data_IF_593330604931
#
_entry.id   IF_593330604931
#
_cell.length_a   1.000
_cell.length_b   1.000
_cell.length_c   1.000
_cell.angle_alpha   90.00
_cell.angle_beta   90.00
_cell.angle_gamma   90.00
#
_symmetry.space_group_name_H-M   'P 1'
#
loop_
_entity.id
_entity.type
_entity.pdbx_description
1 polymer ?
#
# COMPACT_ATOMS: atom_id res chain seq x y z
N UNK A 1 0.11 32.00 -24.28
CA UNK A 1 1.14 31.49 -24.82
C UNK A 1 2.09 31.68 -24.38
N UNK A 2 2.51 31.33 -22.99
CA UNK A 2 3.31 31.68 -22.22
C UNK A 2 3.80 30.25 -21.36
N UNK A 3 2.85 29.41 -20.59
CA UNK A 3 2.86 28.38 -20.12
C UNK A 3 3.72 26.80 -20.22
N UNK A 4 3.08 26.76 -21.72
CA UNK A 4 3.49 25.38 -22.41
C UNK A 4 4.83 25.61 -23.04
N UNK A 5 5.26 26.76 -23.18
CA UNK A 5 6.97 26.50 -23.80
C UNK A 5 7.92 26.76 -22.33
N UNK A 6 7.36 27.14 -21.04
CA UNK A 6 7.83 27.01 -20.20
C UNK A 6 7.99 25.39 -19.67
N UNK A 7 6.65 24.77 -19.78
CA UNK A 7 6.72 23.49 -19.31
C UNK A 7 7.70 22.41 -20.76
N UNK A 8 7.91 22.82 -21.53
CA UNK A 8 8.72 22.18 -22.93
C UNK A 8 9.99 22.69 -22.55
N UNK A 9 10.06 24.03 -22.20
CA UNK A 9 11.52 23.92 -21.79
C UNK A 9 12.09 23.61 -20.25
N UNK A 10 11.37 23.47 -19.38
CA UNK A 10 12.15 22.58 -18.03
C UNK A 10 12.05 21.04 -18.67
N UNK A 11 11.02 20.40 -19.52
CA UNK A 11 11.54 19.29 -20.01
C UNK A 11 12.63 19.00 -20.93
N UNK A 12 13.26 20.15 -21.78
CA UNK A 12 14.74 20.43 -22.57
C UNK A 12 15.72 20.70 -21.60
N UNK A 13 15.46 20.73 -20.37
CA UNK A 13 17.26 20.71 -19.52
C UNK A 13 17.12 19.67 -18.88
N UNK A 14 16.58 18.44 -18.79
CA UNK A 14 16.74 17.25 -18.35
C UNK A 14 17.35 16.24 -19.11
N UNK A 15 18.15 16.84 -20.06
CA UNK A 15 18.96 15.77 -21.38
C UNK A 15 19.99 16.07 -21.18
N UNK A 16 20.23 17.02 -20.40
CA UNK A 16 21.96 17.15 -20.18
C UNK A 16 22.77 17.31 -18.96
N UNK A 17 23.13 16.31 -18.74
CA UNK A 17 24.46 16.18 -17.73
C UNK A 17 24.22 15.82 -16.26
N UNK A 18 23.45 16.80 -15.74
CA UNK A 18 23.06 16.33 -14.00
C UNK A 18 21.55 16.55 -14.03
N UNK A 19 20.60 17.15 -15.07
CA UNK A 19 19.44 17.10 -14.79
C UNK A 19 18.45 15.81 -14.53
N UNK A 20 18.82 14.59 -15.05
CA UNK A 20 17.61 13.31 -14.90
C UNK A 20 18.88 13.07 -13.55
N UNK A 21 19.68 13.34 -12.70
CA UNK A 21 20.36 12.99 -11.59
C UNK A 21 19.00 13.42 -9.98
N UNK A 22 19.16 14.45 -10.38
CA UNK A 22 17.98 14.98 -9.24
C UNK A 22 16.54 14.29 -8.96
N UNK A 23 15.82 14.05 -9.91
CA UNK A 23 14.37 13.42 -9.82
C UNK A 23 14.73 11.67 -9.65
N UNK A 24 16.04 11.28 -10.49
CA UNK A 24 16.42 10.01 -10.28
C UNK A 24 16.96 9.39 -8.70
N UNK A 25 17.80 10.67 -8.20
CA UNK A 25 18.10 10.66 -6.52
C UNK A 25 16.90 10.70 -5.37
N UNK A 26 15.90 11.86 -6.22
CA UNK A 26 14.49 11.49 -5.06
C UNK A 26 13.65 10.52 -5.17
N UNK A 27 13.80 10.09 -6.25
CA UNK A 27 12.87 8.69 -6.49
C UNK A 27 13.63 7.97 -6.12
N UNK A 28 14.66 7.52 -6.19
CA UNK A 28 15.87 6.37 -4.96
C UNK A 28 15.57 6.88 -3.50
N UNK A 29 15.49 8.14 -3.25
CA UNK A 29 15.54 8.16 -1.58
C UNK A 29 13.84 7.91 -1.32
N UNK A 30 12.73 8.28 -1.84
CA UNK A 30 11.57 8.29 -2.14
C UNK A 30 11.19 6.78 -1.35
N UNK A 31 11.83 5.77 -2.26
CA UNK A 31 11.72 4.08 -2.54
C UNK A 31 12.89 3.62 -1.52
N UNK A 32 14.04 3.80 -1.14
CA UNK A 32 14.41 3.43 -0.42
C UNK A 32 14.66 4.24 1.75
N UNK A 33 13.72 4.60 1.55
CA UNK A 33 13.17 5.97 2.96
C UNK A 33 11.69 5.62 2.82
N UNK A 34 10.93 5.04 2.47
CA UNK A 34 9.36 5.21 2.24
C UNK A 34 9.02 5.07 3.72
N UNK A 35 9.25 4.13 4.69
CA UNK A 35 8.90 3.81 5.78
C UNK A 35 8.73 4.95 6.25
N UNK A 36 9.82 6.24 6.52
CA UNK A 36 10.00 7.09 6.66
C UNK A 36 8.90 8.78 6.40
N UNK A 37 8.74 8.59 4.90
CA UNK A 37 8.32 9.24 4.48
C UNK A 37 6.66 8.69 4.52
N UNK A 38 6.27 7.79 4.67
CA UNK A 38 4.81 7.58 4.68
C UNK A 38 4.05 8.02 6.17
N UNK A 39 3.37 8.58 5.47
CA UNK A 39 2.78 9.08 6.90
C UNK A 39 1.43 8.44 7.61
N UNK A 40 1.37 7.32 6.96
CA UNK A 40 0.63 6.04 7.88
C UNK A 40 0.52 5.59 9.07
N UNK A 41 -0.09 5.36 10.28
CA UNK A 41 0.53 4.50 11.05
C UNK A 41 0.61 3.69 11.00
N UNK A 42 2.08 2.73 10.73
CA UNK A 42 1.19 1.07 10.55
C UNK A 42 0.93 0.37 12.18
N UNK A 43 0.24 -0.33 12.15
CA UNK A 43 -0.18 -1.36 13.04
C UNK A 43 1.19 -1.97 13.58
N UNK A 44 1.39 -1.81 14.74
CA UNK A 44 2.50 -2.90 15.25
C UNK A 44 2.51 -4.23 15.66
N UNK A 45 2.86 -5.00 14.85
CA UNK A 45 2.94 -6.27 14.79
C UNK A 45 3.41 -6.75 16.39
N UNK A 46 2.15 -7.56 17.48
CA UNK A 46 2.42 -8.00 18.46
C UNK A 46 3.05 -9.04 18.66
N UNK A 47 4.56 -9.79 19.32
CA UNK A 47 4.53 -10.94 19.46
C UNK A 47 4.03 -11.68 20.22
N UNK A 48 3.78 -13.44 20.10
CA UNK A 48 2.84 -14.34 20.26
C UNK A 48 3.40 -14.42 21.68
N UNK A 49 3.94 -14.02 22.49
CA UNK A 49 4.74 -14.32 23.75
C UNK A 49 3.68 -13.20 24.66
N UNK A 50 3.27 -11.48 23.70
CA UNK A 50 2.77 -10.69 24.44
C UNK A 50 1.49 -10.88 24.29
N UNK A 51 0.78 -11.66 23.56
CA UNK A 51 -0.87 -11.53 23.44
C UNK A 51 -1.44 -12.13 24.69
N UNK A 52 -2.84 -11.63 25.12
CA UNK A 52 -3.80 -11.35 26.09
C UNK A 52 -3.85 -13.41 26.02
N UNK A 53 -4.20 -13.97 27.19
CA UNK A 53 -5.05 -14.77 26.83
C UNK A 53 -6.94 -14.97 26.67
N UNK A 54 -7.09 -13.50 26.53
CA UNK A 54 -8.78 -13.20 25.37
C UNK A 54 -8.66 -11.68 25.77
N UNK A 55 -9.30 -11.89 24.63
CA UNK A 55 -9.67 -10.36 24.03
C UNK A 55 -11.43 -9.79 23.82
N UNK A 56 -11.71 -8.99 24.14
CA UNK A 56 -12.69 -8.79 23.99
C UNK A 56 -13.89 -8.86 22.24
N UNK A 57 -13.18 -8.20 21.35
CA UNK A 57 -12.96 -8.70 20.01
C UNK A 57 -11.51 -9.22 19.35
N UNK A 58 -12.02 -9.46 18.50
CA UNK A 58 -11.44 -10.21 17.90
C UNK A 58 -11.59 -10.40 16.35
N UNK A 59 -11.20 -9.12 15.33
CA UNK A 59 -11.27 -8.77 14.23
C UNK A 59 -9.97 -9.74 13.04
N UNK A 60 -10.98 -10.39 12.17
CA UNK A 60 -10.34 -10.94 11.56
C UNK A 60 -9.59 -10.58 9.91
N UNK A 61 -9.11 -9.99 9.23
CA UNK A 61 -8.86 -8.94 8.19
C UNK A 61 -8.67 -8.27 8.26
N UNK A 62 -7.57 -6.97 8.36
CA UNK A 62 -7.26 -5.49 7.99
C UNK A 62 -7.44 -4.47 7.03
N UNK A 63 -8.54 -5.69 6.01
CA UNK A 63 -8.83 -5.01 4.76
C UNK A 63 -9.74 -3.60 4.98
N UNK A 64 -10.38 -2.62 4.40
CA UNK A 64 -10.79 -1.78 4.30
C UNK A 64 -12.25 -1.41 5.23
N UNK A 65 -13.05 -2.68 5.54
CA UNK A 65 -14.01 -2.63 6.26
C UNK A 65 -13.37 -3.15 7.82
N UNK A 66 -12.26 -4.06 8.18
CA UNK A 66 -11.70 -4.78 9.59
C UNK A 66 -10.91 -3.37 10.02
N UNK A 67 -9.90 -2.60 9.04
CA UNK A 67 -9.42 -1.59 9.69
C UNK A 67 -10.08 -0.66 10.70
N UNK A 68 -11.25 -0.37 9.66
CA UNK A 68 -12.16 0.56 10.13
C UNK A 68 -12.88 0.07 11.57
N UNK A 69 -13.78 -1.17 11.33
CA UNK A 69 -14.20 -1.72 12.73
C UNK A 69 -12.92 -1.99 13.96
N UNK A 70 -11.79 -2.35 13.58
CA UNK A 70 -11.01 -2.12 14.81
C UNK A 70 -10.45 -0.97 15.36
N UNK A 71 -10.32 -0.04 14.50
CA UNK A 71 -9.68 1.58 15.14
C UNK A 71 -11.28 1.69 15.52
N UNK A 72 -12.28 1.72 15.23
CA UNK A 72 -13.41 2.00 16.43
C UNK A 72 -13.71 1.61 17.53
N UNK A 73 -13.49 0.47 17.66
CA UNK A 73 -13.63 -0.58 18.59
C UNK A 73 -12.79 -0.01 19.87
N UNK A 74 -11.15 0.25 19.59
CA UNK A 74 -10.14 0.35 19.81
C UNK A 74 -9.84 2.02 20.65
N UNK A 75 -10.80 2.57 20.51
CA UNK A 75 -10.85 4.41 20.70
C UNK A 75 -11.92 4.04 21.94
N UNK A 76 -12.67 2.88 22.63
CA UNK A 76 -13.33 2.51 23.92
C UNK A 76 -11.81 1.71 24.62
N UNK A 77 -10.88 2.84 25.76
CA UNK A 77 -10.19 2.26 26.31
C UNK A 77 -10.34 0.56 27.33
N UNK A 78 -11.30 0.68 27.27
CA UNK A 78 -12.02 -0.89 28.40
C UNK A 78 -11.88 -2.03 27.57
N UNK A 79 -11.80 -1.76 26.09
CA UNK A 79 -11.90 -3.06 25.29
C UNK A 79 -10.57 -3.30 25.17
N UNK A 80 -9.86 -4.56 25.17
CA UNK A 80 -9.26 -5.25 24.38
C UNK A 80 -9.33 -5.76 23.07
N UNK A 81 -8.92 -5.31 21.67
CA UNK A 81 -8.99 -5.66 20.37
C UNK A 81 -7.98 -6.46 19.76
N UNK A 82 -7.96 -7.74 19.17
CA UNK A 82 -7.51 -8.15 18.33
C UNK A 82 -7.49 -8.04 17.15
N UNK A 83 -6.66 -7.10 15.86
CA UNK A 83 -6.81 -7.58 14.50
C UNK A 83 -5.74 -8.71 14.50
N UNK A 84 -6.36 -9.68 13.56
CA UNK A 84 -5.32 -10.59 12.93
C UNK A 84 -5.61 -10.23 11.61
N UNK A 85 -4.29 -10.11 11.04
CA UNK A 85 -3.89 -10.16 9.22
C UNK A 85 -3.37 -11.10 8.73
N UNK A 86 -3.37 -11.77 7.50
CA UNK A 86 -2.76 -12.43 7.00
C UNK A 86 -2.02 -11.77 6.25
N UNK A 87 -1.57 -10.79 5.58
CA UNK A 87 -0.97 -10.01 4.84
C UNK A 87 -0.24 -9.28 5.64
N UNK A 88 1.42 -8.87 4.84
CA UNK A 88 2.28 -7.67 5.47
C UNK A 88 2.10 -6.58 5.40
N UNK A 89 2.57 -5.29 5.56
CA UNK A 89 2.38 -4.08 5.54
C UNK A 89 1.95 -3.83 3.81
N UNK A 90 1.76 -2.98 3.52
CA UNK A 90 1.58 -2.29 2.19
C UNK A 90 3.12 -1.88 1.87
N UNK A 91 3.59 -1.52 0.52
CA UNK A 91 4.82 -1.01 -0.48
C UNK A 91 4.18 0.15 -1.22
N UNK A 92 5.71 0.53 -1.26
CA UNK A 92 5.31 1.81 -2.37
C UNK A 92 4.47 1.65 -3.54
N UNK A 93 4.56 0.42 -4.15
CA UNK A 93 4.18 0.77 -5.33
C UNK A 93 2.26 0.57 -5.15
N UNK A 94 2.06 0.14 -3.64
CA UNK A 94 0.60 0.40 -3.64
C UNK A 94 -0.06 1.54 -3.51
N UNK A 95 0.60 2.66 -2.79
CA UNK A 95 0.58 4.14 -2.80
C UNK A 95 0.58 4.78 -4.44
N UNK A 96 1.01 4.14 -5.45
CA UNK A 96 0.99 5.20 -6.59
C UNK A 96 -0.11 4.59 -7.22
N UNK A 97 -1.37 4.86 -7.69
CA UNK A 97 -2.26 4.74 -8.33
C UNK A 97 -2.41 3.81 -9.81
N UNK A 98 -1.34 4.88 -10.69
CA UNK A 98 -1.10 4.71 -11.71
C UNK A 98 -0.32 2.66 -12.14
N UNK A 99 0.44 2.33 -10.69
CA UNK A 99 1.34 1.10 -10.47
C UNK A 99 0.25 0.44 -10.10
N UNK A 100 -0.80 -0.14 -10.30
CA UNK A 100 -1.51 -0.81 -9.67
C UNK A 100 -1.82 -2.14 -10.46
N UNK A 101 -1.42 -2.35 -11.16
CA UNK A 101 -1.35 -3.21 -12.26
C UNK A 101 -0.34 -4.12 -12.06
N UNK A 102 0.71 -3.85 -11.40
CA UNK A 102 2.38 -4.31 -10.84
C UNK A 102 1.77 -5.18 -9.62
N UNK A 103 0.88 -4.67 -8.69
CA UNK A 103 0.63 -5.36 -7.68
C UNK A 103 -0.53 -7.42 -7.93
N UNK A 104 -0.59 -6.97 -9.34
CA UNK A 104 -1.79 -8.58 -9.76
C UNK A 104 -0.37 -9.32 -9.86
N UNK A 105 -0.87 -10.69 -9.37
CA UNK A 105 -0.44 -11.73 -9.18
C UNK A 105 1.17 -11.86 -8.02
N UNK A 106 1.10 -11.01 -7.20
CA UNK A 106 2.32 -10.88 -6.61
C UNK A 106 1.93 -11.47 -5.01
N UNK A 107 2.65 -11.07 -3.95
CA UNK A 107 2.57 -11.32 -2.53
C UNK A 107 1.49 -11.18 -1.87
N UNK A 108 0.61 -9.80 -2.67
CA UNK A 108 0.00 -9.04 -1.99
C UNK A 108 -1.41 -9.47 -2.32
N UNK A 109 -1.70 -9.90 -3.38
CA UNK A 109 -2.62 -10.55 -4.01
C UNK A 109 -2.96 -11.84 -3.64
N UNK A 110 -4.48 -12.31 -3.37
CA UNK A 110 -4.54 -13.69 -3.12
C UNK A 110 -4.81 -14.82 -4.51
N UNK A 111 -4.33 -14.36 -5.49
CA UNK A 111 -4.64 -15.02 -6.49
C UNK A 111 -5.56 -16.49 -7.12
N UNK A 112 -6.56 -16.07 -6.48
CA UNK A 112 -7.99 -17.09 -6.57
C UNK A 112 -8.48 -17.04 -8.10
N UNK A 113 -8.08 -18.26 -7.92
CA UNK A 113 -8.67 -18.83 -9.46
C UNK A 113 -10.13 -19.44 -9.01
N UNK A 114 -11.03 -18.70 -10.45
CA UNK A 114 -12.40 -19.21 -10.76
C UNK A 114 -12.17 -20.42 -11.12
N UNK A 115 -13.09 -21.28 -11.16
CA UNK A 115 -13.31 -22.54 -12.35
C UNK A 115 -13.47 -22.24 -13.48
N UNK A 116 -13.50 -22.96 -14.30
CA UNK A 116 -13.86 -23.11 -15.88
C UNK A 116 -15.05 -22.59 -16.07
N UNK A 117 -15.71 -21.86 -16.39
CA UNK A 117 -17.18 -21.32 -16.70
C UNK A 117 -17.13 -21.17 -18.79
N UNK A 118 -18.59 -21.61 -18.63
CA UNK A 118 -19.07 -21.67 -20.19
C UNK A 118 -19.22 -20.04 -20.67
N UNK A 119 -19.47 -19.36 -20.02
CA UNK A 119 -19.95 -17.68 -20.24
C UNK A 119 -19.10 -16.61 -20.42
N UNK A 120 -18.30 -17.14 -19.44
CA UNK A 120 -17.20 -16.06 -18.78
C UNK A 120 -15.71 -15.79 -19.81
N UNK A 121 -15.42 -14.48 -19.53
CA UNK A 121 -13.91 -14.74 -20.08
C UNK A 121 -13.75 -15.46 -21.69
N UNK A 122 -14.50 -15.30 -22.63
CA UNK A 122 -15.08 -15.78 -23.47
C UNK A 122 -13.71 -15.35 -24.72
N UNK A 123 -12.52 -15.07 -24.57
CA UNK A 123 -11.39 -14.28 -25.10
C UNK A 123 -10.84 -15.31 -26.17
N UNK A 124 -11.79 -15.22 -27.30
CA UNK A 124 -11.89 -15.42 -29.02
C UNK A 124 -10.04 -14.91 -29.57
#
# INVERSE_FOLDING_TARGET
MGVESTLATALGSVSGGVGWFFPALAMALAYFQYDIMDNESQPIDMPTELLHPAYDFIVVGAGSAGAVVASRLSEIEKWNVLLLEAGGDETEISDVPLLAGYLQLTKLDWKYKTEPQGDSCLGK
#
